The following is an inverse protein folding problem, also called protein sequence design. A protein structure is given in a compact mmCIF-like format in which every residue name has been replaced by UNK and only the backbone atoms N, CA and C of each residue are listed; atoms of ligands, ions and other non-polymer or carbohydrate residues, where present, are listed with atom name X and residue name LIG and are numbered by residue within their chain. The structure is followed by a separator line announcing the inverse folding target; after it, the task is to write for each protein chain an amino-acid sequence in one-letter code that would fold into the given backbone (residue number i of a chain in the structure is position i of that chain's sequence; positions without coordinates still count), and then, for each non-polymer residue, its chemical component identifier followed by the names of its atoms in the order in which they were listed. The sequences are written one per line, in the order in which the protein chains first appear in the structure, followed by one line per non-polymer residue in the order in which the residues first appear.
data_IF_108629806743
#
_entry.id   IF_108629806743
#
_cell.length_a   1.000
_cell.length_b   1.000
_cell.length_c   1.000
_cell.angle_alpha   90.00
_cell.angle_beta   90.00
_cell.angle_gamma   90.00
#
_symmetry.space_group_name_H-M   'P 1'
#
loop_
_entity.id
_entity.type
_entity.pdbx_description
1 polymer ?
#
# COMPACT_ATOMS: atom_id res chain seq x y z
N UNK A 1 10.97 -14.83 -17.07
CA UNK A 1 9.86 -13.82 -18.43
C UNK A 1 8.94 -12.95 -18.04
N UNK A 2 8.13 -13.06 -16.97
CA UNK A 2 7.15 -11.88 -16.80
C UNK A 2 7.64 -10.67 -16.16
N UNK A 3 9.26 -10.28 -16.11
CA UNK A 3 9.70 -9.38 -15.18
C UNK A 3 9.33 -7.82 -15.63
N UNK A 4 9.33 -8.25 -17.57
CA UNK A 4 9.09 -6.66 -17.81
C UNK A 4 7.68 -6.40 -17.69
N UNK A 5 6.68 -6.96 -17.49
CA UNK A 5 5.42 -6.49 -17.71
C UNK A 5 4.96 -5.44 -17.24
N UNK A 6 5.53 -5.32 -15.59
CA UNK A 6 5.24 -4.44 -15.09
C UNK A 6 5.97 -2.54 -15.64
N UNK A 7 6.97 -2.74 -15.37
CA UNK A 7 7.85 -1.35 -16.39
C UNK A 7 7.33 -1.16 -17.52
N UNK A 8 6.74 -1.88 -18.75
CA UNK A 8 6.46 -1.94 -20.06
C UNK A 8 4.97 -1.25 -19.87
N UNK A 9 4.43 -1.71 -19.21
CA UNK A 9 2.88 -1.02 -18.51
C UNK A 9 3.22 0.54 -18.18
N UNK A 10 3.50 0.64 -16.99
CA UNK A 10 3.90 1.78 -16.57
C UNK A 10 4.55 3.08 -17.38
N UNK A 11 5.26 2.44 -18.50
CA UNK A 11 6.22 3.41 -19.52
C UNK A 11 4.75 3.89 -20.45
N UNK A 12 4.39 2.57 -21.03
CA UNK A 12 3.67 3.16 -22.43
C UNK A 12 2.36 3.03 -22.42
N UNK A 13 1.95 2.63 -21.23
CA UNK A 13 0.41 2.56 -20.56
C UNK A 13 -0.32 1.20 -21.18
N UNK A 14 -1.52 0.99 -20.97
CA UNK A 14 -2.31 -0.42 -21.03
C UNK A 14 -1.85 -0.94 -22.11
N UNK A 15 -2.27 -0.60 -23.43
CA UNK A 15 -2.34 -1.12 -24.56
C UNK A 15 -1.29 -1.38 -25.22
N UNK A 16 -0.25 -0.53 -25.05
CA UNK A 16 1.01 -0.88 -25.85
C UNK A 16 1.61 -1.63 -25.00
N UNK A 17 1.60 -1.32 -23.58
CA UNK A 17 2.64 -1.95 -22.72
C UNK A 17 2.42 -2.95 -22.29
N UNK A 18 0.89 -3.66 -22.48
CA UNK A 18 0.43 -5.21 -22.59
C UNK A 18 1.53 -6.04 -23.80
N UNK A 19 0.82 -5.14 -24.87
CA UNK A 19 1.31 -5.61 -26.30
C UNK A 19 2.66 -5.96 -26.19
N UNK A 20 3.40 -4.70 -25.65
CA UNK A 20 5.24 -5.02 -25.78
C UNK A 20 5.46 -6.26 -25.10
N UNK A 21 4.78 -6.21 -23.47
CA UNK A 21 4.41 -7.04 -22.46
C UNK A 21 5.00 -8.67 -23.17
N UNK A 22 3.68 -8.85 -23.81
CA UNK A 22 3.29 -9.84 -24.47
C UNK A 22 4.33 -10.49 -25.39
N UNK A 23 5.03 -9.32 -26.45
CA UNK A 23 5.93 -10.09 -26.99
C UNK A 23 7.27 -10.13 -26.57
N UNK A 24 7.82 -9.49 -25.38
CA UNK A 24 8.69 -9.92 -24.69
C UNK A 24 8.75 -11.58 -24.15
N UNK A 25 7.71 -11.95 -23.19
CA UNK A 25 7.41 -12.81 -23.24
C UNK A 25 7.72 -14.12 -23.75
N UNK A 26 6.43 -14.04 -25.03
CA UNK A 26 7.02 -14.70 -26.38
C UNK A 26 8.35 -15.06 -26.28
N UNK A 27 9.10 -14.23 -27.42
CA UNK A 27 9.83 -14.14 -27.28
C UNK A 27 11.39 -14.89 -26.01
N UNK A 28 11.19 -14.73 -25.16
CA UNK A 28 11.69 -15.36 -23.77
C UNK A 28 11.49 -16.70 -23.45
N UNK A 29 10.23 -17.38 -24.00
CA UNK A 29 9.66 -18.68 -23.77
C UNK A 29 10.47 -19.29 -24.94
N UNK A 30 10.43 -18.86 -26.15
CA UNK A 30 10.71 -19.33 -27.31
C UNK A 30 12.26 -19.86 -27.55
N UNK A 31 12.69 -18.33 -27.10
CA UNK A 31 14.59 -18.23 -27.19
C UNK A 31 15.13 -18.33 -26.39
N UNK A 32 14.58 -18.53 -25.00
CA UNK A 32 14.97 -17.96 -23.74
C UNK A 32 15.71 -17.04 -23.52
N UNK A 33 15.81 -15.47 -23.70
CA UNK A 33 16.36 -14.12 -23.34
C UNK A 33 14.93 -13.63 -23.87
N UNK A 34 14.99 -12.58 -22.93
CA UNK A 34 14.15 -11.23 -22.82
C UNK A 34 14.18 -9.94 -24.58
N UNK A 35 13.54 -9.52 -24.63
CA UNK A 35 14.19 -8.83 -26.18
C UNK A 35 14.46 -7.78 -25.87
N UNK A 36 13.91 -6.98 -24.37
CA UNK A 36 14.23 -5.80 -23.82
C UNK A 36 15.10 -5.66 -22.50
N UNK A 37 15.69 -6.86 -22.12
CA UNK A 37 16.69 -7.34 -21.58
C UNK A 37 15.58 -7.14 -20.24
N UNK A 38 16.52 -6.31 -19.20
CA UNK A 38 15.80 -5.97 -18.04
C UNK A 38 15.22 -4.57 -17.93
N UNK A 39 14.25 -4.03 -17.97
CA UNK A 39 13.60 -3.02 -18.46
C UNK A 39 13.12 -2.50 -16.67
N UNK A 40 13.65 -1.14 -16.24
CA UNK A 40 13.34 -0.07 -15.51
C UNK A 40 12.18 0.36 -14.96
N UNK A 41 11.38 0.11 -14.02
CA UNK A 41 10.64 1.42 -13.84
C UNK A 41 10.75 2.65 -14.03
N UNK A 42 9.78 3.87 -14.33
CA UNK A 42 10.38 5.57 -14.51
C UNK A 42 10.62 6.37 -13.46
N UNK A 43 10.03 5.82 -12.85
CA UNK A 43 10.24 6.47 -11.11
C UNK A 43 9.73 5.49 -10.19
N UNK A 44 9.96 6.04 -8.71
CA UNK A 44 9.69 5.16 -7.61
C UNK A 44 7.92 4.93 -7.14
N UNK A 45 7.90 3.85 -6.80
CA UNK A 45 5.68 3.93 -6.64
C UNK A 45 5.55 4.63 -5.77
N UNK A 46 6.48 5.41 -4.60
CA UNK A 46 5.53 6.55 -4.27
C UNK A 46 5.77 7.84 -4.79
N UNK A 47 6.43 8.23 -5.61
CA UNK A 47 6.59 9.00 -6.56
C UNK A 47 5.27 9.04 -7.96
N UNK A 48 4.36 8.38 -7.90
CA UNK A 48 3.28 8.42 -9.01
C UNK A 48 2.19 8.68 -8.22
N UNK A 49 1.86 9.31 -6.88
CA UNK A 49 0.61 9.55 -5.97
C UNK A 49 0.52 10.95 -6.66
N UNK A 50 -0.39 10.98 -6.98
CA UNK A 50 -1.17 12.67 -7.50
C UNK A 50 -1.56 13.06 -6.23
N UNK A 51 -1.63 14.25 -6.19
CA UNK A 51 -2.20 15.25 -5.14
C UNK A 51 -3.55 15.01 -4.97
N UNK A 52 -4.41 15.14 -4.22
CA UNK A 52 -5.78 14.93 -3.52
C UNK A 52 -6.63 15.82 -4.36
N UNK A 53 -6.62 17.34 -4.59
CA UNK A 53 -6.70 18.48 -5.60
C UNK A 53 -6.95 17.82 -7.30
N UNK A 54 -6.18 17.17 -7.46
CA UNK A 54 -5.85 16.53 -8.48
C UNK A 54 -6.77 15.60 -9.14
N UNK A 55 -7.33 14.98 -7.92
CA UNK A 55 -8.08 13.51 -8.53
C UNK A 55 -9.32 13.48 -8.17
N UNK A 56 -10.60 12.98 -9.06
CA UNK A 56 -11.63 12.77 -8.34
C UNK A 56 -12.06 12.02 -7.60
N UNK A 57 -13.02 12.45 -6.93
CA UNK A 57 -13.60 11.87 -5.40
C UNK A 57 -14.66 10.31 -6.50
N UNK A 58 -14.42 9.55 -5.80
CA UNK A 58 -14.76 7.86 -6.51
C UNK A 58 -15.95 7.90 -5.26
N UNK A 59 -17.24 7.25 -5.85
CA UNK A 59 -18.00 7.03 -4.88
C UNK A 59 -18.29 5.61 -5.04
N UNK A 60 -17.46 4.98 -4.19
CA UNK A 60 -17.43 2.93 -3.88
C UNK A 60 -18.95 2.35 -3.41
N UNK A 61 -19.52 1.80 -4.09
CA UNK A 61 -20.57 1.21 -3.47
C UNK A 61 -20.02 0.67 -1.93
N UNK A 62 -21.40 0.66 -1.17
CA UNK A 62 -21.02 -0.07 0.31
C UNK A 62 -21.04 -1.90 0.13
N UNK A 63 -19.99 -2.52 1.05
CA UNK A 63 -20.16 -3.43 1.30
C UNK A 63 -21.53 -3.98 1.02
N UNK A 64 -22.35 -4.98 0.42
CA UNK A 64 -23.45 -5.86 1.33
C UNK A 64 -23.44 -6.68 2.18
N UNK A 65 -22.36 -6.97 2.58
CA UNK A 65 -22.51 -8.18 3.68
C UNK A 65 -22.97 -9.74 3.24
N UNK A 66 -22.61 -9.53 2.01
CA UNK A 66 -22.99 -10.88 1.40
C UNK A 66 -22.15 -11.37 0.51
N UNK A 67 -21.74 -10.38 -0.42
CA UNK A 67 -21.01 -11.06 -1.42
C UNK A 67 -19.58 -10.41 -1.38
N UNK A 68 -19.94 -8.66 -0.65
CA UNK A 68 -18.85 -8.08 -0.25
C UNK A 68 -18.70 -7.77 1.12
N UNK A 69 -17.57 -7.71 2.01
CA UNK A 69 -17.77 -7.08 3.34
C UNK A 69 -16.42 -6.08 3.27
N UNK A 70 -17.03 -5.23 4.72
CA UNK A 70 -15.81 -4.50 5.54
C UNK A 70 -14.58 -4.40 5.34
N UNK A 71 -14.06 -3.70 5.07
CA UNK A 71 -12.57 -3.76 5.05
C UNK A 71 -11.26 -4.80 6.68
N UNK A 72 -12.16 -3.66 7.68
CA UNK A 72 -12.06 -4.07 9.13
C UNK A 72 -12.80 -5.13 9.56
N UNK A 73 -14.07 -5.66 8.79
CA UNK A 73 -14.80 -7.09 9.15
C UNK A 73 -13.86 -7.94 8.67
N UNK A 74 -13.20 -8.13 7.43
CA UNK A 74 -12.38 -9.09 7.31
C UNK A 74 -10.88 -9.18 7.92
N UNK A 75 -11.06 -8.09 8.59
CA UNK A 75 -9.49 -8.00 9.33
C UNK A 75 -9.71 -8.67 10.43
N UNK A 76 -11.09 -8.52 11.09
CA UNK A 76 -11.56 -9.06 12.35
C UNK A 76 -11.31 -10.20 12.22
N UNK A 77 -12.44 -10.86 10.91
CA UNK A 77 -12.86 -11.96 10.77
C UNK A 77 -11.41 -13.09 10.46
N UNK A 78 -10.36 -12.77 10.32
CA UNK A 78 -8.87 -13.09 10.08
C UNK A 78 -7.86 -13.75 11.73
N UNK A 79 -8.68 -13.14 12.56
CA UNK A 79 -7.83 -12.61 13.64
C UNK A 79 -6.80 -12.51 13.60
N UNK A 80 -6.64 -11.59 13.02
CA UNK A 80 -5.09 -10.99 12.59
C UNK A 80 -4.52 -10.64 14.33
N UNK A 81 -3.14 -10.71 14.57
CA UNK A 81 -3.16 -10.09 15.53
C UNK A 81 -1.61 -10.41 16.40
N UNK A 82 -0.90 -9.71 16.96
CA UNK A 82 0.50 -9.41 17.35
C UNK A 82 0.76 -9.12 18.67
N UNK A 83 1.63 -10.29 19.24
CA UNK A 83 1.92 -10.35 20.89
C UNK A 83 2.30 -9.02 21.56
N UNK A 84 1.40 -9.24 22.67
CA UNK A 84 1.58 -7.52 23.52
C UNK A 84 2.77 -7.52 23.62
N UNK A 85 3.89 -7.96 23.97
CA UNK A 85 5.23 -7.27 24.46
C UNK A 85 6.06 -7.16 23.01
N UNK A 86 5.75 -7.14 22.10
CA UNK A 86 6.34 -7.04 20.43
C UNK A 86 6.50 -5.30 20.46
N UNK A 87 7.64 -4.85 19.86
CA UNK A 87 7.83 -3.63 19.51
C UNK A 87 6.99 -3.47 18.32
N UNK A 88 6.68 -1.82 18.13
CA UNK A 88 5.94 -1.22 17.13
C UNK A 88 6.96 -1.28 15.87
N UNK A 89 6.68 -2.54 14.55
CA UNK A 89 7.30 -2.74 13.80
C UNK A 89 7.04 -1.54 12.81
N UNK A 90 6.16 -0.62 12.99
CA UNK A 90 6.20 0.48 12.02
C UNK A 90 6.64 1.85 12.67
N UNK A 91 7.77 2.34 12.17
CA UNK A 91 8.03 3.75 12.40
C UNK A 91 7.93 4.87 11.77
N UNK A 92 7.78 6.23 12.18
CA UNK A 92 7.72 7.27 11.46
C UNK A 92 8.59 8.08 11.72
N UNK A 93 9.38 8.45 11.12
CA UNK A 93 11.30 9.41 10.98
C UNK A 93 10.80 10.33 11.36
N UNK A 94 9.20 11.38 11.10
CA UNK A 94 8.66 11.97 11.90
C UNK A 94 7.51 12.24 11.97
N UNK A 95 7.07 12.45 13.17
CA UNK A 95 5.19 12.42 13.58
C UNK A 95 4.63 13.50 13.34
N UNK A 96 5.20 14.28 12.90
CA UNK A 96 4.38 15.96 12.36
C UNK A 96 4.13 15.39 10.77
N UNK A 97 5.02 14.87 9.76
CA UNK A 97 4.83 14.52 8.44
C UNK A 97 3.48 14.06 8.20
N UNK A 98 2.72 13.21 8.71
CA UNK A 98 1.03 12.62 8.18
C UNK A 98 0.32 13.32 8.34
N UNK A 99 0.59 14.40 9.56
CA UNK A 99 -0.46 15.58 9.55
C UNK A 99 -0.66 17.26 9.06
N UNK A 100 0.41 17.18 9.41
CA UNK A 100 1.00 19.02 8.39
C UNK A 100 1.23 18.92 7.36
N UNK A 101 2.00 17.50 6.43
CA UNK A 101 2.07 17.39 5.02
C UNK A 101 1.39 16.59 4.75
N UNK A 102 1.09 15.08 4.52
CA UNK A 102 0.21 14.44 4.38
C UNK A 102 -0.92 14.62 3.92
N UNK A 103 -1.79 14.87 5.18
CA UNK A 103 -2.80 15.36 4.78
C UNK A 103 -3.36 16.08 4.08
N UNK A 104 -2.93 17.57 4.36
CA UNK A 104 -3.44 18.63 3.12
C UNK A 104 -3.08 18.31 1.70
N UNK A 105 -1.92 17.73 1.38
CA UNK A 105 -1.28 17.86 0.08
C UNK A 105 -2.23 16.57 -1.02
N UNK A 106 -2.08 14.97 0.29
CA UNK A 106 -2.78 13.95 -0.25
C UNK A 106 -3.99 13.38 0.28
N UNK A 107 -4.41 13.96 1.25
CA UNK A 107 -5.29 13.33 2.53
C UNK A 107 -5.48 12.32 3.14
N UNK A 108 -3.75 12.22 3.62
CA UNK A 108 -2.70 11.32 4.44
C UNK A 108 -3.32 9.58 3.63
N UNK A 109 -2.67 9.39 2.63
CA UNK A 109 -3.34 8.35 1.68
C UNK A 109 -2.65 6.59 2.22
N UNK A 110 -2.42 6.94 3.47
CA UNK A 110 -1.97 5.45 4.55
C UNK A 110 -3.59 5.39 4.93
N UNK A 111 -4.66 6.31 4.59
CA UNK A 111 -5.81 5.51 5.06
C UNK A 111 -6.39 4.91 4.07
N UNK A 112 -5.84 4.66 3.17
CA UNK A 112 -6.07 4.27 1.71
C UNK A 112 -5.80 3.08 1.05
N UNK A 113 -4.42 3.18 0.98
CA UNK A 113 -3.51 1.97 0.56
C UNK A 113 -3.30 0.78 1.44
N UNK A 114 -3.54 1.33 2.88
CA UNK A 114 -3.55 0.48 3.88
C UNK A 114 -4.37 -0.96 3.41
N UNK A 115 -4.27 -2.00 3.07
CA UNK A 115 -5.32 -3.33 2.77
C UNK A 115 -5.77 -3.68 4.39
N UNK A 116 -5.23 -3.56 5.47
CA UNK A 116 -5.77 -3.39 6.47
C UNK A 116 -6.16 -2.57 7.57
N UNK A 117 -6.45 -1.67 7.32
CA UNK A 117 -6.60 -0.25 8.39
C UNK A 117 -5.74 -0.29 9.07
N UNK A 118 -4.72 0.02 8.68
CA UNK A 118 -3.71 0.55 9.91
C UNK A 118 -3.41 1.58 10.65
N UNK A 119 -3.72 2.74 9.27
CA UNK A 119 -3.58 4.15 9.49
C UNK A 119 -5.00 4.69 9.22
N UNK A 120 -5.30 5.48 10.49
CA UNK A 120 -6.39 6.78 10.37
C UNK A 120 -6.27 8.06 11.23
N UNK A 121 -6.80 9.17 10.39
CA UNK A 121 -7.09 10.18 11.15
C UNK A 121 -8.29 10.13 12.22
N UNK A 122 -7.58 10.46 13.33
CA UNK A 122 -8.25 10.75 14.36
C UNK A 122 -8.91 11.91 14.23
N UNK A 123 -10.35 12.75 14.67
CA UNK A 123 -10.36 13.69 14.62
C UNK A 123 -10.95 13.61 16.33
N UNK A 124 -10.70 14.59 17.05
CA UNK A 124 -11.59 14.55 18.37
C UNK A 124 -12.32 16.63 18.61
N UNK A 125 -13.74 16.33 18.71
CA UNK A 125 -14.40 17.44 19.20
C UNK A 125 -14.34 17.79 17.42
N UNK A 126 -14.98 19.35 17.03
CA UNK A 126 -15.09 19.69 16.00
C UNK A 126 -14.16 19.70 15.12
N UNK A 127 -13.28 18.77 14.99
CA UNK A 127 -12.22 18.56 14.03
C UNK A 127 -11.05 19.55 13.74
N UNK A 128 -10.62 20.22 15.08
CA UNK A 128 -9.53 21.24 15.50
C UNK A 128 -8.32 20.58 15.04
N UNK A 129 -8.51 19.37 15.88
CA UNK A 129 -6.94 18.76 15.93
C UNK A 129 -6.92 17.52 15.19
N UNK A 130 -6.35 17.37 14.37
CA UNK A 130 -6.01 15.43 13.44
C UNK A 130 -5.07 15.17 14.12
N UNK A 131 -5.18 13.80 14.11
CA UNK A 131 -4.12 12.96 14.80
C UNK A 131 -3.62 11.97 13.91
N UNK A 132 -2.43 11.74 13.75
CA UNK A 132 -2.54 10.47 13.11
C UNK A 132 -2.17 8.70 13.93
N UNK A 133 -3.47 8.52 13.84
CA UNK A 133 -2.73 6.72 14.39
C UNK A 133 -2.84 5.46 14.09
N UNK A 134 -1.52 4.60 14.75
CA UNK A 134 -0.74 3.45 13.72
C UNK A 134 -1.61 2.29 14.45
N UNK A 135 -2.61 1.97 14.47
CA UNK A 135 -3.33 0.68 14.54
C UNK A 135 -2.79 -0.67 13.97
N UNK A 136 -1.09 -0.84 14.78
CA UNK A 136 -0.12 -1.75 14.54
C UNK A 136 -0.82 -3.11 14.35
N UNK A 137 -1.67 -3.48 15.41
CA UNK A 137 -2.13 -5.38 15.72
C UNK A 137 -2.78 -5.58 14.72
N UNK A 138 -3.65 -4.48 13.58
CA UNK A 138 -3.91 -5.26 12.47
C UNK A 138 -2.91 -5.18 11.01
N UNK A 139 -1.84 -4.92 11.21
CA UNK A 139 -0.87 -4.85 10.38
C UNK A 139 -1.02 -6.54 9.83
N UNK A 140 -0.48 -7.09 8.42
CA UNK A 140 -0.30 -7.96 7.63
C UNK A 140 1.29 -8.16 7.07
N UNK A 141 1.80 -7.48 7.62
CA UNK A 141 3.17 -7.17 7.05
C UNK A 141 3.19 -6.90 5.46
N UNK A 142 2.65 -6.18 4.55
CA UNK A 142 2.52 -6.27 3.64
C UNK A 142 3.47 -5.56 2.65
N UNK A 143 4.19 -4.18 3.78
CA UNK A 143 4.67 -3.70 3.03
C UNK A 143 4.37 -1.96 2.22
N UNK A 144 3.36 -1.93 1.80
CA UNK A 144 3.06 -0.96 1.17
C UNK A 144 2.59 0.12 1.60
N UNK A 145 3.38 0.42 2.83
CA UNK A 145 3.65 1.79 3.54
C UNK A 145 4.77 2.31 3.77
N UNK A 146 5.49 1.15 3.75
CA UNK A 146 7.06 1.63 3.40
C UNK A 146 7.31 2.04 1.67
N UNK A 147 6.56 1.29 0.92
CA UNK A 147 6.90 1.40 -0.26
C UNK A 147 6.17 2.72 -0.90
N UNK A 148 4.88 3.07 -0.65
CA UNK A 148 4.15 3.89 -0.95
C UNK A 148 3.81 5.27 -0.43
N UNK A 149 4.21 5.52 0.65
CA UNK A 149 3.87 6.71 1.38
C UNK A 149 5.13 7.77 0.74
N UNK A 150 4.34 8.85 -0.15
CA UNK A 150 4.73 10.20 -0.62
C UNK A 150 5.80 10.55 0.37
N UNK A 151 5.60 10.47 1.60
CA UNK A 151 7.16 11.37 2.26
C UNK A 151 8.17 10.57 2.69
N UNK A 152 8.09 8.68 2.26
CA UNK A 152 8.88 8.16 2.85
C UNK A 152 9.24 8.27 4.26
N UNK A 153 8.17 8.45 4.99
CA UNK A 153 7.95 8.76 6.26
C UNK A 153 7.89 7.38 6.96
N UNK A 154 7.09 6.62 6.39
CA UNK A 154 6.81 5.10 6.81
C UNK A 154 7.95 4.32 6.62
N UNK A 155 8.66 3.66 7.83
CA UNK A 155 9.49 2.59 7.57
C UNK A 155 9.09 1.59 8.45
N UNK A 156 9.06 0.54 7.75
CA UNK A 156 8.45 -0.81 8.35
C UNK A 156 10.11 -1.48 9.02
N UNK A 157 9.87 -2.11 9.89
CA UNK A 157 10.78 -2.73 10.68
C UNK A 157 10.75 -4.21 10.64
N UNK A 158 11.70 -5.18 11.01
CA UNK A 158 11.75 -7.02 10.60
C UNK A 158 10.86 -7.26 12.09
N UNK A 159 9.90 -8.00 12.57
CA UNK A 159 9.46 -8.28 13.76
C UNK A 159 11.05 -8.84 15.26
N UNK A 160 10.95 -8.93 15.54
CA UNK A 160 11.24 -9.92 16.60
C UNK A 160 11.48 -11.77 15.76
N UNK A 161 12.64 -12.15 15.74
CA UNK A 161 12.97 -13.65 15.90
C UNK A 161 11.31 -14.42 16.23
N UNK A 162 10.50 -14.97 15.73
CA UNK A 162 9.75 -15.50 16.29
C UNK A 162 8.15 -15.06 16.56
N UNK A 163 8.31 -13.84 15.98
CA UNK A 163 7.11 -12.96 16.30
C UNK A 163 6.49 -12.29 14.73
N UNK A 164 5.41 -11.24 14.61
CA UNK A 164 4.87 -11.23 13.61
C UNK A 164 3.27 -11.26 13.48
N UNK A 165 2.85 -10.98 12.50
CA UNK A 165 0.91 -11.48 12.52
C UNK A 165 0.88 -12.60 12.68
N UNK A 166 -0.18 -12.75 13.78
CA UNK A 166 -1.03 -14.06 14.08
C UNK A 166 -1.99 -14.50 13.22
N UNK A 167 -2.84 -15.55 12.86
CA UNK A 167 -3.90 -15.28 12.17
C UNK A 167 -4.21 -16.55 12.44
N UNK A 168 -4.87 -16.53 14.03
CA UNK A 168 -5.94 -17.60 14.69
C UNK A 168 -7.03 -18.17 13.91
N UNK A 169 -7.57 -17.45 13.15
CA UNK A 169 -8.82 -17.95 12.41
C UNK A 169 -8.80 -17.99 10.23
N UNK A 170 -7.88 -18.15 10.49
CA UNK A 170 -6.52 -19.18 9.60
C UNK A 170 -5.93 -20.50 8.81
#
# INVERSE_FOLDING_TARGET
PVKNVKPLWSRFGLFLGIFLGALDMWFANILGFNLFGTVKHKCADHDTLKRASDCKVIDYPKSDGKISFERLDNVSFSGTAHSDGQPCHLSLDDESIPVNHNLPAYEEPAQRYCPAGVYEIVREGDNLNPRFQINYQNCVHCKTCDIKDPSQNITWKTPQGGEGPNYSHM
#
